data_IF_857738645564
#
_entry.id   IF_857738645564
#
_cell.length_a   1.000
_cell.length_b   1.000
_cell.length_c   1.000
_cell.angle_alpha   90.00
_cell.angle_beta   90.00
_cell.angle_gamma   90.00
#
_symmetry.space_group_name_H-M   'P 1'
#
loop_
_entity.id
_entity.type
_entity.pdbx_description
1 polymer ?
#
# COMPACT_ATOMS: atom_id res chain seq x y z
N UNK A 1 -7.77 24.93 15.44
CA UNK A 1 -6.23 24.31 16.01
C UNK A 1 -6.70 23.08 15.70
N UNK A 2 -6.52 21.91 15.35
CA UNK A 2 -7.40 20.62 15.05
C UNK A 2 -5.99 20.18 15.07
N UNK A 3 -6.02 18.41 15.44
CA UNK A 3 -5.11 17.15 15.66
C UNK A 3 -5.90 16.37 15.23
N UNK A 4 -5.33 15.44 14.26
CA UNK A 4 -5.97 13.90 13.45
C UNK A 4 -4.93 13.13 14.04
N UNK A 5 -5.30 12.11 14.64
CA UNK A 5 -4.29 10.78 15.16
C UNK A 5 -4.42 9.99 13.81
N UNK A 6 -3.55 9.56 13.47
CA UNK A 6 -3.53 8.54 12.46
C UNK A 6 -2.51 7.10 12.86
N UNK A 7 -3.09 5.64 12.87
CA UNK A 7 -1.87 5.19 12.61
C UNK A 7 -1.22 4.19 11.23
N UNK A 8 -1.65 5.07 10.68
CA UNK A 8 -0.98 4.81 8.93
C UNK A 8 0.22 5.17 8.99
N UNK A 9 0.96 5.10 9.10
CA UNK A 9 2.63 5.73 9.32
C UNK A 9 3.05 5.85 7.79
N UNK A 10 2.57 5.18 6.50
CA UNK A 10 2.58 5.37 4.89
C UNK A 10 2.08 6.42 5.05
N UNK A 11 1.04 6.27 5.40
CA UNK A 11 -0.05 7.60 4.74
C UNK A 11 0.71 9.31 5.07
N UNK A 12 1.25 9.22 6.33
CA UNK A 12 2.54 10.55 6.85
C UNK A 12 3.70 9.93 6.06
N UNK A 13 4.15 9.33 5.78
CA UNK A 13 5.13 9.32 4.80
C UNK A 13 5.12 9.85 3.56
N UNK A 14 3.71 9.29 2.86
CA UNK A 14 3.37 9.87 1.04
C UNK A 14 3.13 11.87 1.57
N UNK A 15 2.61 11.56 2.55
CA UNK A 15 2.06 13.56 2.66
C UNK A 15 3.33 14.20 2.71
N UNK A 16 4.43 13.77 3.35
CA UNK A 16 5.58 14.60 4.09
C UNK A 16 6.33 14.11 2.86
N UNK A 17 6.63 13.25 1.65
CA UNK A 17 7.18 13.42 0.69
C UNK A 17 7.41 14.42 -0.07
N UNK A 18 8.33 15.26 -0.53
CA UNK A 18 8.28 16.25 -1.09
C UNK A 18 8.07 16.28 -3.05
N UNK A 19 8.23 14.92 -3.64
CA UNK A 19 8.84 14.02 -4.66
C UNK A 19 8.27 13.25 -5.74
N UNK A 20 7.06 12.85 -4.78
CA UNK A 20 6.10 11.65 -5.62
C UNK A 20 4.65 11.43 -5.17
N UNK A 21 3.83 12.66 -5.23
CA UNK A 21 2.51 12.54 -5.12
C UNK A 21 1.93 12.01 -6.44
N UNK A 22 2.36 10.80 -7.25
CA UNK A 22 1.89 10.16 -8.43
C UNK A 22 0.47 8.83 -8.05
N UNK A 23 0.59 9.29 -6.70
CA UNK A 23 -1.29 8.05 -6.08
C UNK A 23 -2.01 9.26 -6.27
N UNK A 24 -3.45 9.26 -6.74
CA UNK A 24 -4.48 10.15 -7.01
C UNK A 24 -4.85 10.30 -5.81
N UNK A 25 -4.94 9.54 -4.65
CA UNK A 25 -5.82 9.33 -3.52
C UNK A 25 -4.89 10.82 -2.27
N UNK A 26 -3.11 10.59 -2.70
CA UNK A 26 -2.62 11.28 -1.89
C UNK A 26 -2.72 12.70 -2.21
N UNK A 27 -2.58 12.84 -3.48
CA UNK A 27 -3.01 14.50 -4.27
C UNK A 27 -4.32 15.05 -3.21
N UNK A 28 -5.71 14.37 -3.90
CA UNK A 28 -6.42 14.04 -3.60
C UNK A 28 -6.52 15.00 -1.43
N UNK A 29 -5.52 14.28 -0.82
CA UNK A 29 -5.69 14.52 0.69
C UNK A 29 -4.88 16.24 0.95
N UNK A 30 -4.05 15.91 0.35
CA UNK A 30 -3.15 17.50 0.25
C UNK A 30 -3.93 18.74 -0.52
N UNK A 31 -4.57 18.15 -1.56
CA UNK A 31 -5.74 19.35 -2.20
C UNK A 31 -6.70 19.46 -1.16
N UNK A 32 -7.47 18.93 -0.18
CA UNK A 32 -8.26 18.80 0.70
C UNK A 32 -7.36 19.78 2.28
N UNK A 33 -5.67 19.56 2.72
CA UNK A 33 -5.42 20.10 3.45
C UNK A 33 -4.83 21.62 2.65
N UNK A 34 -5.07 21.59 1.56
CA UNK A 34 -4.31 23.06 1.72
C UNK A 34 -5.60 24.16 0.99
N UNK A 35 -6.84 23.55 0.95
CA UNK A 35 -8.05 24.27 1.07
C UNK A 35 -8.63 24.69 2.18
N UNK A 36 -8.50 23.71 3.40
CA UNK A 36 -8.44 23.98 4.86
C UNK A 36 -7.59 25.56 5.81
N UNK A 37 -6.45 24.98 4.52
CA UNK A 37 -5.01 25.84 5.33
C UNK A 37 -5.82 27.30 4.56
N UNK A 38 -5.91 27.55 3.61
CA UNK A 38 -6.74 28.81 2.73
C UNK A 38 -7.62 29.38 3.32
N UNK A 39 -8.66 28.69 4.18
CA UNK A 39 -9.59 28.75 5.22
C UNK A 39 -8.76 29.39 6.47
N UNK A 40 -7.50 29.73 6.94
CA UNK A 40 -7.03 29.90 8.24
C UNK A 40 -7.55 28.60 9.17
N UNK A 41 -7.41 27.31 8.47
CA UNK A 41 -7.72 25.85 9.48
C UNK A 41 -6.30 25.39 9.58
N UNK A 42 -5.86 25.49 11.15
CA UNK A 42 -4.23 24.65 11.20
C UNK A 42 -4.54 23.47 11.55
N UNK A 43 -3.87 22.33 10.76
CA UNK A 43 -4.26 20.78 11.27
C UNK A 43 -2.97 19.76 11.20
N UNK A 44 -2.91 19.70 12.08
CA UNK A 44 -1.77 18.82 13.15
C UNK A 44 -1.70 17.36 12.53
N UNK A 45 -1.02 16.59 12.05
CA UNK A 45 -1.18 15.06 11.48
C UNK A 45 -0.21 14.09 12.26
N UNK A 46 -0.94 13.28 13.68
CA UNK A 46 -0.04 12.90 14.60
C UNK A 46 -0.18 11.33 14.49
N UNK A 47 1.11 10.86 14.67
CA UNK A 47 1.29 9.57 14.28
C UNK A 47 0.62 8.35 16.22
N UNK A 48 0.32 7.39 15.60
CA UNK A 48 0.29 6.68 16.76
C UNK A 48 0.12 5.16 16.34
N UNK A 49 0.69 4.37 17.58
CA UNK A 49 0.56 2.99 17.47
C UNK A 49 -0.23 2.20 16.96
N UNK A 50 -0.61 1.68 15.94
CA UNK A 50 -2.07 0.74 15.91
C UNK A 50 -1.53 -0.83 17.13
N UNK A 51 -3.18 -0.77 17.87
CA UNK A 51 -3.23 -2.17 17.79
C UNK A 51 -2.62 -2.02 19.39
N UNK A 52 -2.61 -1.03 19.73
CA UNK A 52 -1.67 -0.93 21.61
C UNK A 52 -2.64 -1.09 22.83
N UNK A 53 -4.05 -0.92 21.88
CA UNK A 53 -5.15 -0.56 23.39
C UNK A 53 -6.05 0.68 23.27
N UNK A 54 -5.65 1.91 22.38
CA UNK A 54 -6.18 3.38 22.32
C UNK A 54 -7.17 2.66 21.97
N UNK A 55 -8.49 3.49 23.10
CA UNK A 55 -9.62 3.27 22.69
C UNK A 55 -10.32 3.51 21.57
N UNK A 56 -9.98 4.88 21.43
CA UNK A 56 -9.87 5.95 19.92
C UNK A 56 -9.84 5.38 18.72
N UNK A 57 -8.27 4.63 18.72
CA UNK A 57 -7.86 4.36 17.38
C UNK A 57 -8.78 3.28 16.94
N UNK A 58 -9.02 2.13 18.47
CA UNK A 58 -9.98 1.04 18.18
C UNK A 58 -11.38 0.96 17.55
N UNK A 59 -11.72 2.35 18.24
CA UNK A 59 -13.25 3.08 17.57
C UNK A 59 -12.84 3.21 16.19
N UNK A 60 -12.63 3.78 15.85
CA UNK A 60 -11.94 4.70 14.17
C UNK A 60 -12.03 3.38 13.31
N UNK A 61 -10.76 2.47 13.83
CA UNK A 61 -10.77 1.28 12.85
C UNK A 61 -11.68 0.38 12.55
N UNK A 62 -12.47 0.19 13.93
CA UNK A 62 -14.01 -0.47 13.70
C UNK A 62 -15.24 0.37 12.80
N UNK A 63 -15.26 1.42 13.12
CA UNK A 63 -16.01 2.77 12.31
C UNK A 63 -15.73 2.46 10.79
N UNK A 64 -14.10 2.14 10.23
CA UNK A 64 -13.46 2.35 9.05
C UNK A 64 -14.27 0.96 9.01
N UNK A 65 -13.99 -0.56 9.17
CA UNK A 65 -14.24 -1.65 8.87
C UNK A 65 -16.10 -2.11 8.74
N UNK A 66 -16.56 -1.73 9.46
CA UNK A 66 -18.04 -1.44 9.70
C UNK A 66 -18.65 -0.85 8.48
N UNK A 67 -17.21 0.40 7.81
CA UNK A 67 -18.34 1.14 6.40
C UNK A 67 -16.94 0.42 5.57
N UNK A 68 -16.69 -0.65 5.38
CA UNK A 68 -15.83 -1.58 4.15
C UNK A 68 -17.52 -1.68 3.56
N UNK A 69 -17.68 -1.07 2.31
CA UNK A 69 -18.72 -1.21 1.36
C UNK A 69 -17.77 -1.88 0.21
N UNK A 70 -18.25 -3.09 -0.59
CA UNK A 70 -17.90 -3.61 -1.86
C UNK A 70 -18.02 -2.35 -2.78
N UNK A 71 -16.99 -1.76 -2.93
CA UNK A 71 -16.76 -0.43 -3.74
C UNK A 71 -16.61 -1.29 -5.34
N UNK A 72 -16.99 -1.15 -6.19
CA UNK A 72 -16.64 -1.74 -7.39
C UNK A 72 -16.06 -0.42 -7.90
N UNK A 73 -15.00 0.05 -6.99
CA UNK A 73 -13.99 1.14 -7.07
C UNK A 73 -13.47 0.74 -8.41
N UNK A 74 -12.70 1.40 -8.93
CA UNK A 74 -11.39 1.96 -9.75
C UNK A 74 -10.27 2.04 -9.47
N UNK A 75 -9.04 1.11 -8.96
CA UNK A 75 -8.21 0.71 -8.32
C UNK A 75 -7.06 1.53 -9.18
N UNK A 76 -5.97 2.39 -8.96
CA UNK A 76 -4.92 3.25 -9.62
C UNK A 76 -4.03 1.45 -10.12
N UNK A 77 -4.13 1.43 -11.19
CA UNK A 77 -2.88 0.97 -12.13
C UNK A 77 -1.91 0.64 -11.33
N UNK A 78 -1.21 1.68 -11.12
CA UNK A 78 0.01 1.16 -10.30
C UNK A 78 -0.22 0.37 -8.67
N UNK A 79 -0.54 0.08 -8.47
CA UNK A 79 -1.44 -0.60 -6.93
C UNK A 79 -1.32 -2.14 -7.70
N UNK A 80 -2.06 -2.29 -9.08
CA UNK A 80 -1.83 -3.86 -9.44
C UNK A 80 -0.70 -4.06 -10.29
N UNK A 81 0.16 -3.13 -10.11
CA UNK A 81 1.84 -3.51 -11.07
C UNK A 81 2.75 -4.52 -10.37
N UNK A 82 2.47 -4.22 -9.20
CA UNK A 82 3.44 -5.16 -8.04
C UNK A 82 3.12 -6.73 -8.10
N UNK A 83 1.24 -6.60 -8.35
CA UNK A 83 0.92 -8.13 -8.00
C UNK A 83 0.89 -8.58 -9.51
N UNK A 84 0.71 -7.73 -10.30
CA UNK A 84 0.88 -8.25 -11.81
C UNK A 84 2.64 -8.75 -11.84
N UNK A 85 3.50 -7.98 -11.80
CA UNK A 85 4.90 -8.55 -11.51
C UNK A 85 5.17 -10.19 -10.55
N UNK A 86 4.25 -10.07 -9.78
CA UNK A 86 4.32 -11.19 -8.57
C UNK A 86 4.28 -12.16 -9.46
N UNK A 87 2.69 -12.42 -9.86
CA UNK A 87 1.96 -13.22 -10.94
C UNK A 87 2.48 -14.02 -11.77
N UNK A 88 3.44 -12.78 -12.95
CA UNK A 88 4.09 -13.25 -13.62
C UNK A 88 5.72 -14.03 -13.09
N UNK A 89 6.15 -12.97 -12.40
CA UNK A 89 7.67 -13.98 -11.86
C UNK A 89 7.07 -15.31 -10.94
N UNK A 90 6.04 -15.62 -10.74
CA UNK A 90 5.31 -16.87 -10.15
C UNK A 90 5.20 -17.91 -11.02
N UNK A 91 4.33 -17.38 -12.33
CA UNK A 91 4.02 -18.29 -13.05
C UNK A 91 5.65 -18.87 -14.49
N UNK A 92 6.17 -17.73 -14.20
CA UNK A 92 7.50 -17.98 -15.08
C UNK A 92 8.68 -18.73 -14.17
N UNK A 93 8.45 -19.02 -12.82
CA UNK A 93 8.99 -19.91 -11.98
C UNK A 93 8.65 -21.48 -11.92
N UNK A 94 7.07 -21.50 -12.24
CA UNK A 94 6.69 -22.54 -11.81
C UNK A 94 6.98 -23.36 -13.60
N UNK A 95 6.66 -22.63 -14.68
CA UNK A 95 7.13 -23.06 -15.89
C UNK A 95 8.73 -23.62 -15.84
N UNK A 96 9.58 -22.55 -15.38
CA UNK A 96 11.22 -22.78 -15.17
C UNK A 96 10.92 -24.58 -14.31
N UNK A 97 10.62 -24.15 -13.19
CA UNK A 97 10.55 -25.61 -12.15
C UNK A 97 10.17 -27.04 -12.88
N UNK A 98 8.87 -26.93 -13.84
CA UNK A 98 8.40 -27.91 -14.68
C UNK A 98 9.64 -27.92 -15.42
N UNK A 99 9.97 -27.50 -16.42
CA UNK A 99 11.24 -28.15 -17.49
C UNK A 99 12.26 -28.34 -16.57
N UNK A 100 12.63 -27.94 -15.43
CA UNK A 100 13.68 -28.37 -14.61
C UNK A 100 13.79 -29.73 -13.65
N UNK A 101 12.35 -30.11 -13.87
CA UNK A 101 12.18 -31.14 -13.13
C UNK A 101 12.10 -32.24 -14.37
N UNK A 102 11.84 -31.56 -15.70
CA UNK A 102 12.12 -32.73 -16.03
C UNK A 102 13.26 -32.98 -17.32
N UNK A 103 14.19 -32.01 -16.72
CA UNK A 103 15.47 -31.82 -16.81
C UNK A 103 16.31 -32.62 -15.71
N UNK A 104 16.03 -32.74 -14.64
CA UNK A 104 16.23 -33.38 -13.68
C UNK A 104 16.05 -34.73 -13.60
N UNK A 105 14.84 -35.51 -14.37
CA UNK A 105 14.50 -36.99 -14.62
C UNK A 105 14.96 -37.63 -15.11
N UNK A 106 15.65 -36.50 -16.35
CA UNK A 106 16.75 -36.65 -17.73
C UNK A 106 18.19 -36.34 -17.27
N UNK A 107 18.55 -36.97 -16.21
CA UNK A 107 19.92 -36.55 -15.87
C UNK A 107 20.79 -36.16 -16.98
N UNK A 108 21.97 -35.05 -16.34
CA UNK A 108 22.22 -34.04 -17.05
C UNK A 108 21.73 -32.45 -17.04
N UNK A 109 21.80 -31.27 -16.31
CA UNK A 109 22.65 -30.54 -16.16
C UNK A 109 23.26 -30.49 -14.64
N UNK A 110 24.26 -30.49 -13.76
CA UNK A 110 25.34 -29.69 -13.25
C UNK A 110 26.23 -29.04 -14.02
N UNK A 111 25.61 -27.35 -13.68
CA UNK A 111 26.67 -26.50 -13.91
C UNK A 111 26.13 -25.42 -14.97
N UNK A 112 25.66 -24.47 -14.17
CA UNK A 112 25.41 -23.32 -14.39
C UNK A 112 25.03 -21.78 -12.97
N UNK A 113 25.81 -21.82 -12.31
CA UNK A 113 25.78 -21.22 -10.96
C UNK A 113 27.33 -20.86 -10.13
N UNK A 114 27.86 -20.27 -11.30
CA UNK A 114 28.67 -19.14 -11.40
C UNK A 114 28.75 -17.81 -11.59
#
# INVERSE_FOLDING_TARGET
MSIIYTDSLSVLRSLDSVHDHTHPLVFNVLDILEKLASQGFIIYLCWIPSHVGIIGNEQADKAAKSATISINGTVPIGDFKTRIKLLLYSKWQEQWRVETSFMLSNQLWSLCLL
#
